data_IF_531647832862
#
_entry.id   IF_531647832862
#
_cell.length_a   1.000
_cell.length_b   1.000
_cell.length_c   1.000
_cell.angle_alpha   90.00
_cell.angle_beta   90.00
_cell.angle_gamma   90.00
#
_symmetry.space_group_name_H-M   'P 1'
#
loop_
_entity.id
_entity.type
_entity.pdbx_description
1 polymer ?
#
# COMPACT_ATOMS: atom_id res chain seq x y z
N UNK A 1 65.78 7.70 33.27
CA UNK A 1 65.94 6.58 34.35
C UNK A 1 65.30 5.45 33.35
N UNK A 2 66.03 5.22 32.80
CA UNK A 2 67.31 3.82 32.74
C UNK A 2 66.43 2.68 33.29
N UNK A 3 65.99 1.19 32.32
CA UNK A 3 67.37 0.56 32.12
C UNK A 3 66.89 -0.46 31.68
N UNK A 4 66.95 -0.62 30.07
CA UNK A 4 68.28 -1.65 29.96
C UNK A 4 68.14 -2.95 30.44
N UNK A 5 68.17 -4.29 29.32
CA UNK A 5 68.81 -5.36 29.46
C UNK A 5 68.55 -6.85 30.14
N UNK A 6 68.02 -7.30 29.10
CA UNK A 6 69.72 -8.53 28.89
C UNK A 6 69.40 -9.36 28.00
N UNK A 7 70.24 -9.24 26.95
CA UNK A 7 70.64 -10.46 26.24
C UNK A 7 71.16 -11.90 26.41
N UNK A 8 70.20 -13.11 25.66
CA UNK A 8 71.44 -14.42 26.08
C UNK A 8 70.60 -15.46 25.33
N UNK A 9 70.99 -15.24 23.95
CA UNK A 9 71.80 -16.85 23.57
C UNK A 9 71.92 -17.85 23.83
N UNK A 10 71.44 -18.72 22.77
CA UNK A 10 72.28 -20.48 22.93
C UNK A 10 72.01 -21.09 21.95
N UNK A 11 72.27 -20.83 20.66
CA UNK A 11 72.78 -22.28 19.73
C UNK A 11 72.76 -23.42 19.83
N UNK A 12 72.20 -23.58 18.43
CA UNK A 12 72.74 -25.05 18.37
C UNK A 12 71.60 -26.02 18.57
N UNK A 13 70.92 -26.37 17.44
CA UNK A 13 71.28 -28.23 16.56
C UNK A 13 70.38 -27.93 15.49
N UNK A 14 71.18 -27.82 13.99
CA UNK A 14 70.18 -28.79 13.10
C UNK A 14 70.53 -30.12 13.10
N UNK A 15 70.12 -30.77 12.67
CA UNK A 15 69.87 -31.89 11.25
C UNK A 15 68.99 -32.01 9.86
N UNK A 16 69.41 -31.63 8.91
CA UNK A 16 69.23 -32.41 8.15
C UNK A 16 68.46 -32.74 7.27
N UNK A 17 67.48 -32.22 6.28
CA UNK A 17 67.39 -33.17 4.97
C UNK A 17 66.00 -33.59 5.57
N UNK A 18 65.20 -33.33 4.69
CA UNK A 18 64.74 -34.32 3.60
C UNK A 18 63.82 -33.06 2.75
N UNK A 19 64.77 -33.26 1.00
CA UNK A 19 63.66 -32.56 -0.05
C UNK A 19 62.74 -33.50 0.08
N UNK A 20 61.18 -33.36 0.17
CA UNK A 20 60.12 -33.98 -0.53
C UNK A 20 59.99 -32.75 -1.22
N UNK A 21 60.08 -33.04 -2.72
CA UNK A 21 59.50 -32.57 -3.59
C UNK A 21 57.94 -32.01 -3.65
N UNK A 22 57.39 -30.51 -3.58
CA UNK A 22 55.89 -30.50 -3.80
C UNK A 22 55.93 -31.63 -4.82
N UNK A 23 54.70 -32.56 -4.60
CA UNK A 23 53.95 -32.61 -5.91
C UNK A 23 52.81 -31.11 -6.21
N UNK A 24 53.18 -30.83 -7.65
CA UNK A 24 52.12 -30.22 -8.31
C UNK A 24 50.90 -31.04 -8.13
N UNK A 25 50.01 -30.64 -7.49
CA UNK A 25 48.90 -30.93 -7.85
C UNK A 25 48.41 -29.96 -9.06
N UNK A 26 48.37 -31.10 -9.86
CA UNK A 26 47.55 -30.86 -10.97
C UNK A 26 46.39 -30.63 -10.47
N UNK A 27 45.90 -28.79 -10.60
CA UNK A 27 44.99 -28.41 -10.77
C UNK A 27 43.67 -28.70 -11.65
N UNK A 28 43.04 -29.55 -10.84
CA UNK A 28 41.53 -30.06 -11.78
C UNK A 28 41.19 -28.91 -11.73
N UNK A 29 41.16 -28.34 -12.91
CA UNK A 29 40.31 -27.13 -13.73
C UNK A 29 38.96 -27.65 -13.54
N UNK A 30 38.04 -26.89 -13.30
CA UNK A 30 36.81 -27.31 -13.80
C UNK A 30 36.84 -28.06 -15.09
N UNK A 31 35.85 -29.18 -15.30
CA UNK A 31 35.70 -29.70 -16.63
C UNK A 31 34.91 -28.66 -17.59
N UNK A 32 35.56 -27.84 -18.51
CA UNK A 32 34.60 -27.53 -19.93
C UNK A 32 32.94 -27.75 -19.90
N UNK A 33 33.09 -28.99 -19.27
CA UNK A 33 31.50 -29.73 -19.70
C UNK A 33 30.62 -29.04 -18.27
N UNK A 34 31.38 -29.16 -16.95
CA UNK A 34 30.82 -28.86 -15.72
C UNK A 34 30.09 -27.52 -15.92
N UNK A 35 31.42 -26.17 -16.60
CA UNK A 35 30.76 -25.35 -16.82
C UNK A 35 29.62 -24.91 -18.08
N UNK A 36 29.56 -25.49 -19.02
CA UNK A 36 28.92 -25.86 -19.88
C UNK A 36 27.68 -25.74 -19.37
N UNK A 37 27.13 -26.55 -18.25
CA UNK A 37 26.09 -27.11 -17.49
C UNK A 37 26.11 -26.12 -16.90
N UNK A 38 26.51 -25.41 -16.08
CA UNK A 38 26.53 -24.17 -15.48
C UNK A 38 25.71 -22.86 -16.05
N UNK A 39 26.52 -22.69 -16.89
CA UNK A 39 25.93 -21.69 -18.27
C UNK A 39 24.48 -22.40 -18.53
N UNK A 40 24.16 -23.42 -18.77
CA UNK A 40 22.96 -23.53 -19.29
C UNK A 40 21.63 -23.68 -18.79
N UNK A 41 22.14 -24.10 -16.95
CA UNK A 41 21.47 -23.70 -15.80
C UNK A 41 21.28 -22.58 -15.71
N UNK A 42 21.92 -21.28 -15.49
CA UNK A 42 22.16 -20.12 -15.56
C UNK A 42 20.87 -19.36 -16.87
N UNK A 43 21.39 -19.79 -17.99
CA UNK A 43 20.43 -19.02 -19.12
C UNK A 43 18.58 -19.65 -18.70
N UNK A 44 18.25 -20.99 -18.52
CA UNK A 44 17.40 -21.47 -17.82
C UNK A 44 16.49 -20.62 -17.10
N UNK A 45 17.78 -20.41 -15.94
CA UNK A 45 17.12 -19.75 -14.99
C UNK A 45 16.74 -18.06 -15.74
N UNK A 46 17.25 -17.69 -16.17
CA UNK A 46 17.07 -16.15 -17.05
C UNK A 46 15.98 -16.48 -17.82
N UNK A 47 15.36 -17.25 -18.43
CA UNK A 47 14.30 -17.50 -19.52
C UNK A 47 13.20 -17.39 -18.57
N UNK A 48 13.22 -18.35 -17.63
CA UNK A 48 12.16 -18.39 -16.16
C UNK A 48 11.61 -16.97 -15.78
N UNK A 49 12.65 -16.21 -15.37
CA UNK A 49 12.77 -14.66 -14.64
C UNK A 49 12.16 -14.15 -15.78
N UNK A 50 12.61 -13.78 -17.38
CA UNK A 50 12.06 -13.38 -18.38
C UNK A 50 10.81 -13.28 -18.70
N UNK A 51 10.06 -14.59 -18.25
CA UNK A 51 8.30 -15.25 -18.19
C UNK A 51 7.84 -14.69 -17.26
N UNK A 52 8.24 -14.71 -16.19
CA UNK A 52 7.65 -14.17 -14.47
C UNK A 52 7.80 -12.29 -14.78
N UNK A 53 8.86 -12.08 -15.28
CA UNK A 53 8.52 -10.78 -15.41
C UNK A 53 7.52 -10.48 -15.96
N UNK A 54 7.19 -10.93 -17.84
CA UNK A 54 6.22 -10.71 -18.64
C UNK A 54 4.83 -10.45 -17.72
N UNK A 55 4.42 -11.97 -16.78
CA UNK A 55 3.61 -12.02 -16.31
C UNK A 55 3.39 -10.86 -15.02
N UNK A 56 4.25 -10.53 -14.50
CA UNK A 56 4.05 -9.28 -13.47
C UNK A 56 3.99 -8.33 -14.34
N UNK A 57 3.91 -7.88 -15.77
CA UNK A 57 3.82 -6.81 -16.27
C UNK A 57 2.51 -6.65 -16.61
N UNK A 58 1.55 -7.74 -16.97
CA UNK A 58 0.27 -8.24 -17.45
C UNK A 58 0.11 -7.78 -16.09
N UNK A 59 -0.01 -8.43 -15.05
CA UNK A 59 -1.14 -8.18 -14.17
C UNK A 59 -0.58 -7.17 -13.49
N UNK A 60 0.31 -6.02 -13.32
CA UNK A 60 0.06 -4.72 -13.32
C UNK A 60 -0.62 -3.90 -13.70
N UNK A 61 -0.54 -3.89 -15.10
CA UNK A 61 -1.80 -3.34 -15.85
C UNK A 61 -3.22 -3.78 -15.78
N UNK A 62 -3.43 -5.13 -15.71
CA UNK A 62 -4.99 -5.32 -15.19
C UNK A 62 -5.06 -4.63 -14.08
N UNK A 63 -4.43 -4.73 -12.89
CA UNK A 63 -4.44 -4.15 -11.44
C UNK A 63 -4.64 -2.47 -11.90
N UNK A 64 -4.05 -1.93 -12.64
CA UNK A 64 -4.15 -0.62 -12.32
C UNK A 64 -5.23 -0.32 -12.93
N UNK A 65 -6.03 -1.34 -14.27
CA UNK A 65 -7.31 -0.67 -14.53
C UNK A 65 -8.38 -1.12 -13.21
N UNK A 66 -8.54 -2.33 -12.66
CA UNK A 66 -9.48 -2.45 -11.70
C UNK A 66 -9.09 -0.98 -10.65
N UNK A 67 -8.24 -0.45 -10.08
CA UNK A 67 -8.01 0.48 -9.49
C UNK A 67 -8.66 1.37 -9.79
N UNK A 68 -8.22 2.04 -11.25
CA UNK A 68 -8.90 3.09 -11.85
C UNK A 68 -10.58 3.14 -11.53
N UNK A 69 -11.48 1.74 -12.43
CA UNK A 69 -12.23 1.34 -12.41
C UNK A 69 -13.09 1.03 -10.88
N UNK A 70 -12.49 0.70 -9.70
CA UNK A 70 -13.07 0.72 -8.60
C UNK A 70 -13.07 2.60 -7.71
N UNK A 71 -11.96 3.05 -8.03
CA UNK A 71 -11.95 4.56 -7.64
C UNK A 71 -12.97 5.11 -8.23
N UNK A 72 -13.28 5.02 -9.46
CA UNK A 72 -14.36 5.57 -10.34
C UNK A 72 -15.90 5.32 -9.69
N UNK A 73 -15.66 3.76 -9.99
CA UNK A 73 -16.98 3.57 -8.71
C UNK A 73 -17.42 4.41 -7.22
N UNK A 74 -16.02 4.20 -6.09
CA UNK A 74 -16.29 4.77 -5.21
C UNK A 74 -16.85 6.13 -5.64
N UNK A 75 -16.11 6.89 -5.92
CA UNK A 75 -16.48 8.54 -6.30
C UNK A 75 -17.96 8.69 -6.40
N UNK A 76 -18.58 7.57 -7.55
CA UNK A 76 -20.00 8.11 -8.10
C UNK A 76 -20.61 7.59 -6.58
N UNK A 77 -20.57 6.98 -5.94
CA UNK A 77 -21.23 6.24 -4.67
C UNK A 77 -20.79 7.42 -3.57
N UNK A 78 -20.23 8.01 -3.31
CA UNK A 78 -19.79 8.70 -2.07
C UNK A 78 -20.69 10.44 -3.02
N UNK A 79 -19.87 10.36 -3.93
CA UNK A 79 -20.65 11.98 -4.58
C UNK A 79 -22.10 12.09 -3.97
N UNK A 80 -23.32 11.20 -3.80
CA UNK A 80 -24.69 11.73 -3.37
C UNK A 80 -24.82 12.11 -1.93
N UNK A 81 -23.65 11.46 -1.01
CA UNK A 81 -23.64 10.93 0.09
C UNK A 81 -22.93 12.61 0.65
N UNK A 82 -21.68 13.19 0.05
CA UNK A 82 -21.59 14.55 0.45
C UNK A 82 -20.93 14.52 1.77
N UNK A 83 -20.15 13.48 2.27
CA UNK A 83 -19.68 13.43 3.71
C UNK A 83 -18.61 12.53 3.13
N UNK A 84 -17.56 13.36 3.97
CA UNK A 84 -16.02 11.94 4.39
C UNK A 84 -16.45 10.46 4.92
N UNK A 85 -16.39 9.82 4.41
CA UNK A 85 -16.28 8.15 5.32
C UNK A 85 -15.33 8.10 6.44
N UNK A 86 -15.53 8.07 7.62
CA UNK A 86 -14.51 7.75 8.81
C UNK A 86 -13.88 6.53 8.34
N UNK A 87 -12.46 6.48 9.00
CA UNK A 87 -11.74 4.64 8.90
C UNK A 87 -11.11 4.96 9.96
N UNK A 88 -11.49 3.69 10.61
CA UNK A 88 -10.83 3.13 11.96
C UNK A 88 -8.98 3.02 11.27
N UNK A 89 -8.40 4.15 12.36
CA UNK A 89 -6.87 3.66 12.21
C UNK A 89 -6.36 2.70 12.82
N UNK A 90 -7.08 1.81 13.45
CA UNK A 90 -6.31 0.03 13.64
C UNK A 90 -6.91 -0.27 12.69
N UNK A 91 -7.66 -0.29 11.74
CA UNK A 91 -7.14 -0.45 10.57
C UNK A 91 -6.53 -0.28 9.29
N UNK A 92 -5.58 0.68 9.67
CA UNK A 92 -4.02 1.05 8.58
C UNK A 92 -3.20 0.62 9.04
N UNK A 93 -2.56 0.42 8.41
CA UNK A 93 -0.82 -0.25 7.80
C UNK A 93 -0.11 0.76 9.09
N UNK A 94 0.41 -0.38 9.68
CA UNK A 94 1.29 0.86 11.13
C UNK A 94 2.67 1.47 10.40
N UNK A 95 2.86 1.67 9.00
CA UNK A 95 3.56 2.14 8.44
C UNK A 95 3.62 3.64 8.28
N UNK A 96 1.96 3.96 8.43
CA UNK A 96 1.85 5.40 8.36
C UNK A 96 2.11 5.73 9.72
N UNK A 97 2.61 5.16 10.69
CA UNK A 97 2.67 6.06 12.11
C UNK A 97 1.60 6.27 12.72
N UNK A 98 1.78 6.80 13.93
CA UNK A 98 0.75 7.16 14.68
C UNK A 98 -0.37 7.94 14.22
N UNK A 99 -1.51 7.15 13.82
CA UNK A 99 -2.32 7.77 12.97
C UNK A 99 -4.04 8.27 14.26
N UNK A 100 -4.29 9.36 14.38
CA UNK A 100 -5.42 10.05 15.40
C UNK A 100 -6.74 9.62 14.40
N UNK A 101 -6.47 10.15 13.33
CA UNK A 101 -8.22 10.05 12.62
C UNK A 101 -7.73 9.80 11.19
N UNK A 102 -8.74 8.86 10.47
CA UNK A 102 -8.61 9.01 8.64
C UNK A 102 -10.06 8.67 8.60
N UNK A 103 -10.11 9.50 7.24
CA UNK A 103 -11.30 9.83 6.55
C UNK A 103 -11.12 9.40 5.14
N UNK A 104 -11.83 9.42 4.41
CA UNK A 104 -11.92 9.51 2.64
C UNK A 104 -12.43 10.13 2.62
N UNK A 105 -12.03 11.27 2.03
CA UNK A 105 -12.97 12.69 1.03
C UNK A 105 -13.78 12.46 -0.04
N UNK A 106 -14.65 13.31 -0.05
CA UNK A 106 -15.42 13.02 -1.68
C UNK A 106 -15.04 12.71 -2.89
N UNK A 107 -13.52 13.18 -2.99
CA UNK A 107 -12.64 12.59 -4.25
C UNK A 107 -12.06 11.23 -4.36
N UNK A 108 -12.06 10.71 -3.14
CA UNK A 108 -11.43 9.59 -3.13
C UNK A 108 -10.55 9.77 -2.19
N UNK A 109 -9.84 10.56 -1.89
CA UNK A 109 -8.53 10.79 -1.10
C UNK A 109 -8.85 9.94 0.39
N UNK A 110 -7.92 9.11 0.64
CA UNK A 110 -7.59 9.28 2.16
C UNK A 110 -7.14 10.36 3.07
N UNK A 111 -8.06 11.26 3.89
CA UNK A 111 -7.23 12.26 4.58
C UNK A 111 -7.11 11.84 6.10
N UNK A 112 -5.44 11.93 6.31
CA UNK A 112 -4.83 11.27 7.58
C UNK A 112 -4.26 12.45 8.40
N UNK A 113 -4.78 12.42 9.75
CA UNK A 113 -4.26 13.08 10.90
C UNK A 113 -3.67 12.60 12.25
N UNK A 114 -2.31 13.10 11.82
CA UNK A 114 -1.50 12.57 12.95
C UNK A 114 -1.76 12.83 14.09
N UNK A 115 -0.97 12.11 15.56
CA UNK A 115 -1.38 12.50 16.51
C UNK A 115 -0.45 13.95 17.19
N UNK A 116 0.75 14.36 16.07
CA UNK A 116 1.68 15.19 16.06
C UNK A 116 0.82 16.10 15.88
N UNK A 117 -0.06 16.28 15.23
CA UNK A 117 -0.85 17.20 14.36
C UNK A 117 -0.80 17.61 13.17
N UNK A 118 -0.08 16.84 12.94
CA UNK A 118 0.33 16.43 11.29
C UNK A 118 -0.59 16.02 10.59
N UNK A 119 -0.80 16.61 8.77
CA UNK A 119 -2.16 15.92 8.24
C UNK A 119 -1.91 15.90 6.94
N UNK A 120 -2.12 14.66 6.14
CA UNK A 120 -1.36 13.97 4.91
C UNK A 120 -3.06 13.89 4.23
N UNK A 121 -2.89 14.07 2.51
CA UNK A 121 -3.98 13.50 1.46
C UNK A 121 -3.12 12.26 0.77
N UNK A 122 -3.33 11.31 1.26
CA UNK A 122 -2.79 10.13 0.23
C UNK A 122 -3.66 9.84 -1.11
N UNK A 123 -3.40 9.72 -1.94
CA UNK A 123 -4.01 9.58 -2.98
C UNK A 123 -4.16 7.84 -3.21
N UNK A 124 -4.95 7.25 -3.14
CA UNK A 124 -5.27 5.62 -3.09
C UNK A 124 -4.84 5.27 -4.52
N UNK A 125 -5.03 6.11 -5.40
CA UNK A 125 -5.04 5.52 -6.70
C UNK A 125 -3.68 5.05 -7.08
N UNK A 126 -2.61 5.92 -6.75
CA UNK A 126 -1.50 6.05 -6.33
C UNK A 126 -0.89 4.24 -6.86
N UNK A 127 0.07 3.69 -7.47
CA UNK A 127 0.45 2.52 -7.17
C UNK A 127 1.27 2.15 -6.02
N UNK A 128 1.57 3.09 -5.60
CA UNK A 128 2.27 2.62 -4.24
C UNK A 128 1.58 2.87 -3.45
N UNK A 129 0.15 2.88 -3.20
CA UNK A 129 -0.64 2.72 -2.45
C UNK A 129 -1.73 1.88 -2.37
N UNK A 130 -1.74 0.56 -3.23
CA UNK A 130 -2.69 -0.09 -3.64
C UNK A 130 -2.93 -1.38 -2.11
N UNK A 131 -1.96 -1.37 -1.91
CA UNK A 131 -2.17 -2.61 -0.34
C UNK A 131 -2.96 -1.53 0.64
N UNK A 132 -2.91 -0.13 0.76
CA UNK A 132 -3.66 0.92 1.58
C UNK A 132 -4.89 0.83 1.15
N UNK A 133 -4.99 0.67 -0.43
CA UNK A 133 -6.77 0.75 -0.72
C UNK A 133 -7.31 -0.66 -0.26
N UNK A 134 -6.79 -1.54 -0.78
CA UNK A 134 -7.52 -2.56 -0.30
C UNK A 134 -7.75 -2.64 1.22
N UNK A 135 -7.12 -2.06 1.75
CA UNK A 135 -7.83 -2.15 3.41
C UNK A 135 -8.66 -1.19 3.83
N UNK A 136 -8.21 -0.03 3.15
CA UNK A 136 -9.52 1.01 3.54
C UNK A 136 -10.48 0.28 2.52
N UNK A 137 -10.18 -0.04 1.29
CA UNK A 137 -11.76 -0.38 0.78
C UNK A 137 -12.37 -2.19 2.30
N UNK A 138 -11.90 -2.33 2.64
CA UNK A 138 -12.35 -3.80 3.97
C UNK A 138 -13.40 -3.04 4.64
N UNK A 139 -12.50 -1.46 4.88
CA UNK A 139 -13.20 -1.02 6.17
C UNK A 139 -14.45 -0.27 6.12
N UNK A 140 -14.74 0.95 4.30
CA UNK A 140 -15.39 1.45 3.96
C UNK A 140 -16.78 0.28 3.50
N UNK A 141 -16.50 0.09 2.74
CA UNK A 141 -17.32 -0.66 2.16
C UNK A 141 -18.71 -1.84 2.86
N UNK A 142 -18.40 -1.84 3.89
CA UNK A 142 -19.64 -2.24 4.76
C UNK A 142 -20.13 -1.21 5.72
N UNK A 143 -19.31 0.14 5.63
CA UNK A 143 -20.26 1.35 6.12
C UNK A 143 -21.02 2.11 5.23
N UNK A 144 -20.72 1.63 3.93
CA UNK A 144 -21.75 2.80 2.79
C UNK A 144 -23.35 2.26 3.12
N UNK A 145 -23.74 0.73 3.11
CA UNK A 145 -25.00 0.36 3.76
C UNK A 145 -25.98 1.21 4.38
N UNK A 146 -25.01 1.06 5.75
CA UNK A 146 -25.67 2.48 7.00
C UNK A 146 -25.64 3.76 6.53
N UNK A 147 -24.29 4.77 5.98
CA UNK A 147 -24.55 5.87 5.49
C UNK A 147 -25.34 6.16 4.29
N UNK A 148 -26.03 5.39 3.10
CA UNK A 148 -26.95 5.05 2.23
C UNK A 148 -28.42 5.23 3.07
N UNK A 149 -28.54 4.52 4.03
CA UNK A 149 -29.85 4.16 4.72
C UNK A 149 -30.02 5.52 5.71
N UNK A 150 -28.87 6.33 6.55
CA UNK A 150 -29.11 7.42 6.60
C UNK A 150 -29.77 8.64 6.50
N UNK A 151 -28.46 8.45 4.59
CA UNK A 151 -29.21 9.82 3.93
C UNK A 151 -30.67 10.03 3.49
N UNK A 152 -31.01 8.97 2.94
CA UNK A 152 -32.32 8.35 2.32
C UNK A 152 -33.39 8.59 3.70
N UNK A 153 -33.27 8.33 5.18
CA UNK A 153 -34.19 8.86 5.73
C UNK A 153 -34.33 10.22 5.84
N UNK A 154 -33.18 11.07 6.11
CA UNK A 154 -33.14 12.12 6.14
C UNK A 154 -33.34 13.14 4.83
N UNK A 155 -33.90 12.52 3.76
CA UNK A 155 -34.29 12.71 2.41
C UNK A 155 -35.68 12.79 2.76
N UNK A 156 -36.10 11.79 2.87
CA UNK A 156 -37.66 11.13 3.39
C UNK A 156 -38.21 12.15 4.46
N UNK A 157 -37.89 12.42 5.65
CA UNK A 157 -37.53 13.42 6.41
C UNK A 157 -38.12 14.71 5.96
N UNK A 158 -37.06 14.97 5.45
CA UNK A 158 -37.43 16.27 4.68
C UNK A 158 -38.58 16.92 3.58
N UNK A 159 -38.63 15.71 2.98
CA UNK A 159 -39.88 15.65 1.69
C UNK A 159 -40.96 15.74 2.47
N UNK A 160 -41.46 14.66 3.46
CA UNK A 160 -42.51 14.82 4.03
C UNK A 160 -42.91 16.46 5.04
N UNK A 161 -41.62 17.01 5.89
CA UNK A 161 -41.78 18.68 6.39
C UNK A 161 -42.42 19.80 4.99
N UNK A 162 -41.73 19.62 3.67
CA UNK A 162 -42.11 20.26 2.58
C UNK A 162 -43.13 19.84 1.84
N UNK A 163 -44.05 18.96 2.09
CA UNK A 163 -45.21 18.52 1.53
C UNK A 163 -45.79 19.11 2.34
N UNK A 164 -45.69 18.68 3.55
CA UNK A 164 -46.65 19.28 4.31
C UNK A 164 -46.99 20.76 4.62
N UNK A 165 -45.79 21.45 5.02
CA UNK A 165 -46.05 23.28 4.41
C UNK A 165 -46.70 23.45 3.61
N UNK A 166 -46.01 23.00 2.07
CA UNK A 166 -46.29 23.13 1.06
C UNK A 166 -48.09 23.53 0.94
N UNK A 167 -48.50 21.65 1.16
CA UNK A 167 -49.96 22.08 0.76
C UNK A 167 -50.71 22.65 1.79
N UNK A 168 -50.33 23.45 3.00
CA UNK A 168 -50.95 24.33 3.90
C UNK A 168 -50.56 25.80 3.15
N UNK A 169 -49.30 26.22 2.76
CA UNK A 169 -49.27 27.28 2.13
C UNK A 169 -50.03 27.22 0.80
N UNK A 170 -50.66 26.59 0.10
CA UNK A 170 -51.57 26.30 -1.06
C UNK A 170 -53.00 26.22 -0.68
N UNK A 171 -53.33 25.79 0.39
CA UNK A 171 -54.67 26.03 1.27
C UNK A 171 -54.82 27.72 1.22
N UNK A 172 -54.08 28.24 2.14
CA UNK A 172 -53.90 29.30 2.60
C UNK A 172 -54.09 30.50 1.62
N UNK A 173 -53.12 30.19 0.62
CA UNK A 173 -53.32 30.96 -0.61
C UNK A 173 -54.67 31.13 -1.50
N UNK A 174 -55.07 29.99 -1.72
CA UNK A 174 -56.52 29.64 -1.98
C UNK A 174 -57.38 30.47 -1.66
N UNK A 175 -57.42 30.30 -0.03
CA UNK A 175 -58.45 30.65 0.94
C UNK A 175 -58.65 32.62 0.56
N UNK A 176 -56.81 33.26 0.60
CA UNK A 176 -56.93 34.41 0.13
C UNK A 176 -57.11 34.59 -0.89
N UNK A 177 -56.88 33.97 -1.88
CA UNK A 177 -57.78 34.59 -3.19
C UNK A 177 -59.29 34.47 -3.72
N UNK A 178 -60.06 33.74 -2.79
CA UNK A 178 -61.29 33.64 -2.73
C UNK A 178 -62.07 34.91 -1.73
N UNK A 179 -61.24 35.22 -0.66
CA UNK A 179 -61.45 36.47 -0.11
C UNK A 179 -61.18 37.84 -0.39
N UNK A 180 -60.82 37.78 -1.89
CA UNK A 180 -60.61 39.01 -2.72
C UNK A 180 -60.90 39.22 -4.10
N UNK A 181 -62.54 38.36 -4.44
CA UNK A 181 -63.23 38.03 -5.46
C UNK A 181 -64.39 38.59 -5.01
#
# INVERSE_FOLDING_TARGET
>A
MLDTADVEELESAAPSRDLDTPQLMEGVGPSPDGALASLEEIVSALRRVREDVGQISELSSEEGKLVEAFSLALLKLMTPLAKSIPVDPSALPGELGEVERANINPKGELIVLYRDGGMEAIDLRSAENRDLLVEVAKEVIPRFTGLISERRERIERRMGFLAAVTRELQNIAEALSHAFE
#
